data_IF_114435555414
#
_entry.id   IF_114435555414
#
_cell.length_a   1.000
_cell.length_b   1.000
_cell.length_c   1.000
_cell.angle_alpha   90.00
_cell.angle_beta   90.00
_cell.angle_gamma   90.00
#
_symmetry.space_group_name_H-M   'P 1'
#
loop_
_entity.id
_entity.type
_entity.pdbx_description
1 polymer ?
#
# COMPACT_ATOMS: atom_id res chain seq x y z
N UNK A 1 -9.38 -27.96 5.09
CA UNK A 1 -9.10 -26.88 5.09
C UNK A 1 -9.17 -25.74 3.86
N UNK A 2 -10.20 -25.28 3.81
CA UNK A 2 -10.38 -24.15 2.52
C UNK A 2 -9.05 -23.34 1.99
N UNK A 3 -8.72 -23.31 1.46
CA UNK A 3 -7.62 -22.45 0.46
C UNK A 3 -7.78 -21.27 0.27
N UNK A 4 -7.27 -20.26 0.75
CA UNK A 4 -7.33 -18.99 1.09
C UNK A 4 -7.02 -17.81 -0.45
N UNK A 5 -8.17 -17.81 -0.75
CA UNK A 5 -8.13 -16.95 -2.30
C UNK A 5 -7.78 -15.99 -1.78
N UNK A 6 -6.84 -14.95 -2.56
CA UNK A 6 -6.61 -13.70 -2.58
C UNK A 6 -7.88 -13.07 -3.15
N UNK A 7 -8.21 -11.87 -3.43
CA UNK A 7 -9.09 -10.90 -3.67
C UNK A 7 -8.97 -10.80 -5.15
N UNK A 8 -7.80 -10.50 -5.94
CA UNK A 8 -7.55 -11.01 -7.00
C UNK A 8 -6.61 -12.26 -7.54
N UNK A 9 -7.59 -13.06 -7.23
CA UNK A 9 -7.07 -14.68 -6.86
C UNK A 9 -6.97 -15.06 -8.91
N UNK A 10 -7.96 -14.48 -9.62
CA UNK A 10 -8.31 -14.72 -10.89
C UNK A 10 -7.91 -13.64 -11.99
N UNK A 11 -6.88 -12.68 -11.60
CA UNK A 11 -6.09 -11.71 -11.76
C UNK A 11 -4.96 -11.81 -12.67
N UNK A 12 -4.52 -11.99 -14.21
CA UNK A 12 -3.14 -12.28 -14.76
C UNK A 12 -2.22 -11.06 -14.32
N UNK A 13 -1.19 -11.46 -14.30
CA UNK A 13 -0.15 -10.07 -13.96
C UNK A 13 -0.21 -9.67 -15.65
N UNK A 14 0.41 -8.24 -15.33
CA UNK A 14 0.87 -8.06 -17.15
C UNK A 14 2.00 -8.15 -17.13
N UNK A 15 2.83 -7.75 -17.96
CA UNK A 15 4.27 -6.87 -18.29
C UNK A 15 4.60 -6.45 -19.98
N UNK A 16 5.05 -5.29 -19.88
CA UNK A 16 5.89 -4.74 -20.84
C UNK A 16 6.78 -4.55 -20.80
N UNK A 17 7.41 -4.33 -21.76
CA UNK A 17 9.11 -3.03 -21.34
C UNK A 17 8.88 -2.04 -20.27
N UNK A 18 7.97 -1.04 -20.51
CA UNK A 18 7.39 -0.23 -19.57
C UNK A 18 6.68 -0.07 -18.60
N UNK A 19 5.92 -1.28 -18.88
CA UNK A 19 4.62 -1.43 -17.57
C UNK A 19 4.52 -2.70 -17.38
N UNK A 20 4.58 -3.10 -15.60
CA UNK A 20 4.14 -4.28 -14.46
C UNK A 20 2.96 -3.90 -14.17
N UNK A 21 1.78 -4.87 -14.08
CA UNK A 21 1.21 -4.74 -12.88
C UNK A 21 0.49 -6.33 -12.60
N UNK A 22 0.76 -6.23 -11.34
CA UNK A 22 0.75 -7.28 -10.50
C UNK A 22 -0.09 -7.25 -9.30
N UNK A 23 -0.84 -8.39 -8.55
CA UNK A 23 -1.07 -8.35 -7.01
C UNK A 23 0.54 -9.00 -6.72
N UNK A 24 0.30 -8.55 -5.28
CA UNK A 24 0.68 -8.39 -4.40
C UNK A 24 0.27 -9.71 -3.33
N UNK A 25 -0.10 -10.72 -3.14
CA UNK A 25 -1.35 -11.16 -2.12
C UNK A 25 -0.81 -11.48 -1.12
N UNK A 26 -1.55 -11.32 -0.04
CA UNK A 26 -1.32 -12.03 1.63
C UNK A 26 -0.40 -11.01 2.56
N UNK A 27 -0.11 -9.81 2.11
CA UNK A 27 0.84 -9.09 3.09
C UNK A 27 -0.32 -8.63 4.41
N UNK A 28 0.99 -9.01 5.46
CA UNK A 28 0.36 -8.64 6.59
C UNK A 28 0.12 -7.14 6.94
N UNK A 29 -0.83 -6.89 7.42
CA UNK A 29 -1.50 -5.33 7.48
C UNK A 29 -1.76 -4.82 8.70
N UNK A 30 -1.57 -4.15 9.45
CA UNK A 30 -1.88 -3.88 10.85
C UNK A 30 -2.30 -2.11 11.15
N UNK A 31 -3.50 -1.77 11.17
CA UNK A 31 -3.91 -0.68 11.51
C UNK A 31 -3.45 -0.22 13.41
N UNK A 32 -2.56 0.69 13.17
CA UNK A 32 -1.75 1.06 14.25
C UNK A 32 -2.61 2.64 14.82
N UNK A 33 -2.72 2.87 15.98
CA UNK A 33 -3.34 3.78 16.09
C UNK A 33 -2.54 4.09 17.58
N UNK A 34 -1.76 5.37 17.67
CA UNK A 34 -0.74 5.51 19.09
C UNK A 34 -0.27 7.57 18.79
N UNK A 35 -0.96 7.57 20.17
CA UNK A 35 0.05 9.17 20.23
C UNK A 35 1.19 8.76 19.98
N UNK A 36 1.40 9.89 18.79
CA UNK A 36 3.26 9.95 18.17
C UNK A 36 4.40 10.47 18.80
N UNK A 37 3.99 11.25 19.92
CA UNK A 37 4.47 11.80 21.22
C UNK A 37 4.54 10.66 22.53
N UNK A 38 4.03 9.74 22.32
CA UNK A 38 3.78 8.62 23.41
C UNK A 38 5.10 7.70 23.26
N UNK A 39 5.54 7.40 24.51
CA UNK A 39 6.70 6.51 24.55
C UNK A 39 6.87 5.08 23.47
N UNK A 40 5.48 4.65 24.06
CA UNK A 40 5.05 3.66 23.32
C UNK A 40 5.06 3.89 21.16
N UNK A 41 4.81 5.08 21.30
CA UNK A 41 5.29 5.24 19.37
C UNK A 41 7.08 5.08 19.52
N UNK A 42 7.20 5.66 19.86
CA UNK A 42 9.42 5.45 20.10
C UNK A 42 9.76 3.64 20.38
N UNK A 43 8.98 2.90 21.08
CA UNK A 43 9.33 1.53 21.05
C UNK A 43 8.47 0.42 20.02
N UNK A 44 7.66 1.08 20.04
CA UNK A 44 6.88 0.40 18.31
C UNK A 44 7.87 0.70 17.34
N UNK A 45 8.46 2.18 17.04
CA UNK A 45 9.24 2.55 15.48
C UNK A 45 10.41 1.45 15.97
N UNK A 46 11.19 1.26 17.09
CA UNK A 46 12.48 0.92 17.35
C UNK A 46 11.95 -0.99 17.18
N UNK A 47 11.24 -1.61 17.15
CA UNK A 47 10.20 -2.37 16.49
C UNK A 47 10.18 -3.12 15.48
N UNK A 48 10.17 -1.93 14.68
CA UNK A 48 10.15 -2.02 13.52
C UNK A 48 10.89 -1.53 12.64
N UNK A 49 11.76 -1.31 13.38
CA UNK A 49 13.01 -1.01 12.50
C UNK A 49 13.32 0.44 11.99
N UNK A 50 12.45 1.27 12.18
CA UNK A 50 12.05 2.87 11.74
C UNK A 50 11.15 3.28 12.76
N UNK A 51 11.27 4.99 12.64
CA UNK A 51 10.50 5.47 13.57
C UNK A 51 9.21 5.50 12.88
N UNK A 52 7.90 5.78 13.66
CA UNK A 52 6.62 6.08 12.83
C UNK A 52 6.99 7.85 12.54
N UNK A 53 6.57 7.17 10.84
CA UNK A 53 6.52 8.72 10.36
C UNK A 53 5.66 9.78 10.76
N UNK A 54 5.86 11.04 11.03
CA UNK A 54 4.71 12.16 11.47
C UNK A 54 4.61 13.41 10.69
N UNK A 55 5.00 13.40 9.31
CA UNK A 55 4.98 14.21 8.80
C UNK A 55 3.68 13.80 7.83
N UNK A 56 2.67 14.69 6.82
CA UNK A 56 1.72 14.17 6.42
C UNK A 56 1.57 13.77 5.03
N UNK A 57 1.45 12.67 4.63
CA UNK A 57 1.69 12.05 3.37
C UNK A 57 3.40 11.54 3.35
N UNK A 58 3.89 10.81 4.38
CA UNK A 58 4.77 10.16 4.18
C UNK A 58 5.00 8.65 4.93
N UNK A 59 5.93 8.19 3.97
CA UNK A 59 6.37 6.77 4.73
C UNK A 59 7.36 6.31 4.59
N UNK A 60 7.54 5.32 5.97
CA UNK A 60 9.21 5.24 5.84
C UNK A 60 9.50 3.22 5.47
N UNK A 61 10.36 2.49 4.95
CA UNK A 61 10.24 0.81 4.37
C UNK A 61 11.65 0.33 5.44
N UNK A 62 11.55 0.01 6.26
CA UNK A 62 12.43 -1.03 7.06
C UNK A 62 11.98 -2.27 7.19
N UNK A 63 11.95 -2.96 8.62
CA UNK A 63 11.37 -4.18 8.50
C UNK A 63 9.82 -4.38 8.25
N UNK A 64 9.28 -2.51 8.26
CA UNK A 64 7.80 -3.40 7.80
C UNK A 64 8.06 -1.58 7.04
N UNK A 65 6.84 -1.72 6.21
CA UNK A 65 6.79 -0.77 5.54
C UNK A 65 5.61 0.34 6.63
N UNK A 66 5.99 1.80 7.03
CA UNK A 66 5.07 2.56 7.75
C UNK A 66 4.54 3.35 6.88
N UNK A 67 3.35 3.43 6.70
CA UNK A 67 2.41 4.38 5.63
C UNK A 67 1.45 5.60 6.74
N UNK A 68 1.99 6.67 6.74
CA UNK A 68 1.52 7.63 7.38
C UNK A 68 -0.14 7.71 6.93
N UNK A 69 -1.45 7.91 7.71
CA UNK A 69 -2.66 7.69 7.64
C UNK A 69 -3.52 8.82 8.03
N UNK A 70 -3.04 9.11 9.36
CA UNK A 70 -3.41 10.66 10.09
C UNK A 70 -2.36 10.70 11.30
N UNK A 71 -2.74 11.59 11.77
CA UNK A 71 -1.83 12.37 12.97
C UNK A 71 -1.82 11.12 14.09
N UNK A 72 -2.39 10.31 14.40
CA UNK A 72 -2.09 8.73 15.30
C UNK A 72 -2.28 7.49 14.71
N UNK A 73 -2.42 7.65 13.42
CA UNK A 73 -2.80 6.55 12.60
C UNK A 73 -1.68 6.03 11.59
N UNK A 74 -1.53 4.97 11.33
CA UNK A 74 -0.55 4.23 10.22
C UNK A 74 -1.13 3.07 9.61
N UNK A 75 -0.90 2.40 8.66
CA UNK A 75 -1.17 1.48 8.11
C UNK A 75 0.94 0.56 8.25
N UNK A 76 1.03 -0.79 8.84
CA UNK A 76 2.26 -0.99 9.02
C UNK A 76 1.87 -2.11 8.39
N UNK A 77 2.48 -2.32 7.35
CA UNK A 77 2.68 -3.44 6.34
C UNK A 77 4.04 -4.41 5.82
N UNK A 78 3.96 -5.88 6.26
CA UNK A 78 4.66 -6.52 6.07
C UNK A 78 5.04 -8.12 5.07
N UNK A 79 5.85 -8.69 5.44
CA UNK A 79 5.52 -9.97 4.01
C UNK A 79 4.42 -10.95 4.59
N UNK A 80 3.61 -11.32 4.35
CA UNK A 80 2.97 -12.87 4.40
C UNK A 80 3.88 -13.76 5.91
N UNK A 81 2.79 -13.94 6.62
CA UNK A 81 3.00 -14.40 7.71
C UNK A 81 3.97 -14.05 8.89
N UNK A 82 4.60 -12.54 9.04
CA UNK A 82 4.69 -12.11 10.11
C UNK A 82 3.95 -11.95 11.01
N UNK A 83 4.80 -12.12 12.36
CA UNK A 83 3.75 -11.44 13.47
C UNK A 83 3.79 -10.09 13.56
N UNK A 84 3.24 -8.98 12.93
CA UNK A 84 3.29 -7.76 13.45
C UNK A 84 2.56 -7.47 13.92
N UNK A 85 1.29 -8.05 14.29
CA UNK A 85 0.64 -7.86 15.95
C UNK A 85 1.15 -8.18 17.31
N UNK A 86 1.80 -9.11 17.08
CA UNK A 86 2.55 -9.53 18.21
C UNK A 86 3.63 -8.68 18.40
N UNK A 87 4.42 -8.77 17.33
CA UNK A 87 5.45 -7.57 17.48
C UNK A 87 5.32 -5.84 17.85
N UNK A 88 4.17 -5.62 17.45
CA UNK A 88 3.19 -4.39 17.99
C UNK A 88 3.16 -4.02 19.01
N UNK A 89 2.07 -5.35 19.41
CA UNK A 89 1.47 -5.56 21.35
C UNK A 89 2.59 -5.54 22.29
N UNK A 90 3.46 -6.60 22.11
CA UNK A 90 5.08 -6.80 22.79
C UNK A 90 5.30 -5.04 23.21
N UNK A 91 5.67 -4.71 21.93
CA UNK A 91 6.43 -3.42 22.09
C UNK A 91 5.92 -1.83 22.76
N UNK A 92 4.62 -2.03 22.37
CA UNK A 92 3.12 -1.19 23.21
C UNK A 92 3.07 -1.53 24.62
N UNK A 93 3.18 -2.73 24.76
CA UNK A 93 2.78 -3.07 26.50
C UNK A 93 1.54 -2.69 26.92
N UNK A 94 1.78 -2.05 27.87
CA UNK A 94 0.09 -1.85 28.70
C UNK A 94 -0.20 -0.11 28.12
N UNK A 95 0.31 0.87 26.80
CA UNK A 95 0.08 1.40 26.58
C UNK A 95 -1.13 2.01 26.28
N UNK A 96 -1.71 2.96 25.92
CA UNK A 96 -3.19 3.28 25.21
C UNK A 96 -2.65 2.99 23.43
N UNK A 97 -3.12 2.41 23.04
CA UNK A 97 -2.74 1.97 21.58
C UNK A 97 -3.90 0.90 20.38
N UNK A 98 -4.49 1.43 19.79
CA UNK A 98 -4.99 0.72 19.09
C UNK A 98 -4.52 -0.50 17.51
N UNK A 99 -4.29 -1.92 18.16
CA UNK A 99 -4.08 -2.47 17.25
C UNK A 99 -4.46 -3.34 16.47
N UNK A 100 -5.17 -3.50 15.32
CA UNK A 100 -6.09 -4.37 14.47
C UNK A 100 -5.53 -4.93 13.14
N UNK A 101 -5.48 -6.14 12.90
CA UNK A 101 -5.05 -6.94 12.08
C UNK A 101 -6.06 -6.65 11.22
N UNK A 102 -5.64 -5.95 9.39
CA UNK A 102 -6.72 -6.08 8.84
C UNK A 102 -6.00 -6.52 7.74
N UNK A 103 -5.21 -7.22 7.51
CA UNK A 103 -4.55 -7.94 6.40
C UNK A 103 -5.35 -8.72 5.46
N UNK A 104 -6.66 -8.53 5.39
CA UNK A 104 -7.96 -9.00 4.62
C UNK A 104 -9.05 -7.93 4.68
N UNK A 105 -8.58 -6.62 4.82
CA UNK A 105 -9.17 -5.34 4.35
C UNK A 105 -8.84 -4.91 2.93
N UNK A 106 -7.62 -5.28 2.51
CA UNK A 106 -7.33 -4.62 1.35
C UNK A 106 -6.10 -5.97 0.41
N UNK A 107 -6.21 -5.73 -0.65
CA UNK A 107 -5.19 -6.26 -1.14
C UNK A 107 -4.28 -5.58 -2.37
N UNK A 108 -2.85 -5.70 -2.29
CA UNK A 108 -1.76 -4.56 -2.44
C UNK A 108 -1.79 -5.14 -4.66
N UNK A 109 -1.75 -3.76 -5.16
CA UNK A 109 -1.19 -3.89 -6.93
C UNK A 109 0.29 -2.89 -6.57
N UNK A 110 0.93 -3.74 -7.45
CA UNK A 110 2.08 -3.35 -7.74
C UNK A 110 1.79 -3.17 -9.21
N UNK A 111 2.12 -1.39 -9.40
CA UNK A 111 2.17 -0.99 -10.84
C UNK A 111 3.47 -0.29 -11.05
N UNK A 112 4.53 -0.61 -11.56
CA UNK A 112 5.78 -0.77 -11.94
C UNK A 112 6.26 -0.49 -13.16
N UNK A 113 7.39 0.44 -13.75
CA UNK A 113 7.75 0.55 -14.77
C UNK A 113 7.46 2.61 -15.08
N UNK A 114 8.27 2.90 -15.87
CA UNK A 114 8.62 4.13 -16.60
C UNK A 114 7.03 4.46 -16.96
N UNK A 115 6.04 4.02 -17.36
CA UNK A 115 4.55 4.18 -17.54
C UNK A 115 3.60 4.35 -16.18
N UNK A 116 4.11 3.75 -15.30
CA UNK A 116 3.15 3.80 -13.82
C UNK A 116 3.11 5.10 -13.42
N UNK A 117 3.67 5.94 -13.59
CA UNK A 117 2.88 7.66 -13.24
C UNK A 117 1.76 7.89 -14.23
N UNK A 118 2.04 7.66 -15.93
CA UNK A 118 1.07 7.94 -16.69
C UNK A 118 -0.32 7.07 -16.80
N UNK A 119 0.20 5.53 -16.21
CA UNK A 119 -1.03 4.99 -15.81
C UNK A 119 -1.77 5.74 -14.57
N UNK A 120 -1.44 5.24 -13.75
CA UNK A 120 -2.06 6.09 -12.22
C UNK A 120 -2.61 7.26 -12.80
N UNK A 121 -1.92 8.32 -13.28
CA UNK A 121 -2.95 9.65 -13.87
C UNK A 121 -4.37 9.60 -14.32
N UNK A 122 -4.67 8.45 -15.55
CA UNK A 122 -5.59 8.77 -15.51
C UNK A 122 -6.96 8.81 -14.69
N UNK A 123 -6.69 7.92 -13.94
CA UNK A 123 -7.69 7.73 -12.31
C UNK A 123 -7.43 8.17 -11.18
N UNK A 124 -6.31 8.98 -11.19
CA UNK A 124 -5.66 9.52 -9.75
C UNK A 124 -5.71 11.14 -9.60
N UNK A 125 -6.03 11.59 -8.88
CA UNK A 125 -6.16 13.69 -9.07
C UNK A 125 -4.91 14.30 -8.52
N UNK A 126 -4.04 12.99 -7.24
CA UNK A 126 -2.78 13.34 -6.85
C UNK A 126 -1.67 14.27 -7.70
N UNK A 127 -1.07 14.93 -7.49
CA UNK A 127 0.05 15.11 -8.37
C UNK A 127 1.30 13.95 -8.33
N UNK A 128 1.27 13.57 -9.14
CA UNK A 128 2.33 12.32 -9.61
C UNK A 128 3.62 12.44 -9.93
N UNK A 129 3.86 14.03 -10.33
CA UNK A 129 5.61 14.12 -10.22
C UNK A 129 6.35 13.69 -9.48
N UNK A 130 7.48 13.33 -9.87
CA UNK A 130 8.51 12.71 -9.14
C UNK A 130 9.11 13.55 -7.58
N UNK A 131 9.17 14.88 -8.18
CA UNK A 131 9.07 16.02 -6.93
C UNK A 131 8.30 15.83 -5.95
N UNK A 132 6.97 15.84 -6.68
CA UNK A 132 5.88 15.99 -5.50
C UNK A 132 5.68 14.65 -4.78
N UNK A 133 5.51 13.60 -5.61
CA UNK A 133 4.85 11.97 -5.18
C UNK A 133 6.02 11.14 -5.67
N UNK A 134 7.13 11.28 -5.02
CA UNK A 134 8.38 10.74 -4.88
C UNK A 134 8.32 9.43 -4.21
N UNK A 135 9.58 8.32 -4.51
CA UNK A 135 9.80 7.57 -2.86
C UNK A 135 9.50 8.26 -1.58
N UNK A 136 9.09 7.66 -0.75
CA UNK A 136 8.83 7.86 0.72
C UNK A 136 7.77 8.70 0.62
N UNK A 137 7.04 8.90 -0.16
CA UNK A 137 5.79 9.16 0.27
C UNK A 137 4.39 8.44 -0.07
N UNK A 138 3.54 8.62 0.82
CA UNK A 138 2.19 7.88 0.55
C UNK A 138 1.62 8.93 0.38
N UNK A 139 -0.52 8.47 0.09
CA UNK A 139 -1.84 8.71 0.09
C UNK A 139 -2.68 8.24 0.68
N UNK A 140 -3.96 8.66 1.01
CA UNK A 140 -5.13 8.21 0.96
C UNK A 140 -5.66 9.23 -0.13
N UNK A 141 -5.98 8.25 -1.59
CA UNK A 141 -6.79 9.11 -2.45
C UNK A 141 -7.88 8.43 -2.98
N UNK A 142 -8.45 9.15 -4.48
CA UNK A 142 -9.11 8.31 -5.28
C UNK A 142 -8.36 7.76 -6.37
N UNK A 143 -8.44 6.63 -6.42
CA UNK A 143 -7.98 5.86 -7.75
C UNK A 143 -9.45 5.41 -8.55
N UNK A 144 -9.66 6.19 -9.94
CA UNK A 144 -10.82 5.47 -10.49
C UNK A 144 -12.44 5.65 -9.76
N UNK A 145 -12.71 6.23 -8.37
CA UNK A 145 -13.59 6.08 -7.76
C UNK A 145 -13.25 5.11 -6.83
N UNK A 146 -12.50 4.79 -7.14
CA UNK A 146 -12.28 3.34 -5.69
C UNK A 146 -11.34 4.14 -4.40
N UNK A 147 -11.51 4.23 -3.79
CA UNK A 147 -10.88 4.45 -2.02
C UNK A 147 -9.50 3.55 -2.53
N UNK A 148 -8.24 4.54 -2.44
CA UNK A 148 -6.64 3.48 -2.01
C UNK A 148 -6.12 4.28 -1.05
N UNK A 149 -4.65 3.81 -0.13
CA UNK A 149 -3.83 3.88 -0.47
C UNK A 149 -2.43 4.07 -1.64
N UNK A 150 -1.99 4.99 -1.81
CA UNK A 150 -0.93 5.01 -2.42
C UNK A 150 0.09 4.80 -2.07
N UNK A 151 0.99 4.49 -2.30
CA UNK A 151 2.74 4.26 -1.74
C UNK A 151 3.97 4.29 -2.80
N UNK A 152 4.68 5.49 -2.93
CA UNK A 152 5.47 5.52 -4.12
C UNK A 152 6.85 4.95 -3.96
N UNK A 153 7.26 3.76 -4.22
CA UNK A 153 8.46 3.32 -3.99
C UNK A 153 9.72 4.03 -4.93
N UNK A 154 10.84 2.80 -4.80
CA UNK A 154 12.01 3.25 -5.68
C UNK A 154 11.84 2.84 -7.26
N UNK A 155 12.21 3.52 -8.12
CA UNK A 155 12.47 2.64 -9.54
C UNK A 155 10.62 3.02 -10.51
N UNK A 156 10.42 3.87 -10.25
CA UNK A 156 8.82 4.19 -11.02
C UNK A 156 7.87 3.35 -10.68
N UNK A 157 8.21 2.60 -9.19
CA UNK A 157 7.31 1.74 -8.42
C UNK A 157 6.04 2.22 -7.50
N UNK A 158 5.07 2.00 -7.71
CA UNK A 158 4.06 2.11 -6.62
C UNK A 158 3.30 0.98 -5.87
N UNK A 159 2.71 0.61 -5.13
CA UNK A 159 1.81 0.06 -4.28
C UNK A 159 0.56 0.20 -3.71
N UNK A 160 -0.54 0.24 -4.86
CA UNK A 160 -2.23 0.50 -4.56
C UNK A 160 -2.92 -0.62 -3.60
N UNK A 161 -3.19 -0.07 -2.68
CA UNK A 161 -3.60 -0.63 -1.62
C UNK A 161 -5.42 -0.62 -2.03
N UNK A 162 -6.15 -1.48 -2.35
CA UNK A 162 -7.66 -1.39 -2.95
C UNK A 162 -8.51 -2.47 -1.38
N UNK A 163 -9.36 -1.85 -1.42
CA UNK A 163 -10.31 -2.44 -0.19
C UNK A 163 -10.70 -3.65 -1.13
N UNK A 164 -11.00 -5.19 -0.37
CA UNK A 164 -10.52 -6.64 -1.45
C UNK A 164 -12.07 -6.30 -2.59
N UNK A 165 -13.07 -5.33 -1.63
CA UNK A 165 -14.19 -6.02 -2.63
C UNK A 165 -14.49 -4.70 -3.59
N UNK A 166 -13.39 -3.83 -3.90
CA UNK A 166 -13.15 -3.23 -4.86
C UNK A 166 -12.29 -3.11 -5.60
N UNK A 167 -11.40 -4.49 -5.63
CA UNK A 167 -10.25 -5.27 -5.92
C UNK A 167 -10.53 -5.35 -7.24
N UNK A 168 -11.33 -6.37 -8.27
CA UNK A 168 -11.44 -6.99 -9.12
C UNK A 168 -11.73 -5.31 -10.06
N UNK A 169 -12.74 -4.77 -9.69
CA UNK A 169 -13.36 -3.24 -10.03
C UNK A 169 -11.93 -2.80 -10.68
N UNK A 170 -11.31 -2.40 -9.59
CA UNK A 170 -9.95 -1.81 -9.73
C UNK A 170 -8.67 -2.56 -10.78
N UNK A 171 -8.73 -3.85 -11.06
CA UNK A 171 -8.11 -4.46 -11.47
C UNK A 171 -8.37 -4.10 -13.23
N UNK A 172 -9.96 -4.67 -12.89
CA UNK A 172 -10.03 -4.06 -14.43
C UNK A 172 -9.87 -2.77 -15.29
N UNK A 173 -9.99 -1.86 -14.46
CA UNK A 173 -9.53 -0.43 -14.95
C UNK A 173 -8.30 -0.15 -14.91
N UNK A 174 -7.66 -1.11 -13.99
CA UNK A 174 -6.03 -0.75 -14.64
C UNK A 174 -5.58 -1.46 -16.13
N UNK A 175 -6.09 -2.30 -16.47
CA UNK A 175 -6.17 -3.20 -17.62
C UNK A 175 -6.50 -2.14 -18.47
N UNK A 176 -7.79 -1.81 -18.73
CA UNK A 176 -8.28 -0.59 -19.66
C UNK A 176 -7.27 0.30 -20.05
N UNK A 177 -6.78 1.06 -19.21
CA UNK A 177 -6.08 2.26 -18.91
C UNK A 177 -4.77 1.76 -19.29
N UNK A 178 -4.35 0.58 -18.92
CA UNK A 178 -2.76 0.22 -19.54
C UNK A 178 -3.02 0.01 -21.48
N UNK A 179 -4.21 -0.34 -21.52
CA UNK A 179 -4.51 -0.90 -23.57
C UNK A 179 -3.27 0.22 -24.37
N UNK A 180 -3.16 1.54 -23.65
CA UNK A 180 -2.12 2.47 -24.37
C UNK A 180 -1.19 2.00 -24.50
N UNK A 181 -0.50 1.54 -23.28
CA UNK A 181 0.97 1.08 -23.31
C UNK A 181 1.30 -0.40 -23.66
N UNK A 182 0.62 -1.10 -23.24
CA UNK A 182 0.42 -2.72 -23.16
C UNK A 182 0.58 -3.04 -24.98
N UNK A 183 -0.11 -2.26 -25.95
CA UNK A 183 0.14 -2.97 -27.39
C UNK A 183 -0.97 -3.28 -27.73
N UNK A 184 -1.95 -3.66 -26.55
CA UNK A 184 -3.25 -4.43 -26.74
C UNK A 184 -4.43 -3.53 -27.66
N UNK A 185 -4.35 -3.81 -28.75
CA UNK A 185 -5.67 -2.71 -29.43
C UNK A 185 -6.98 -3.14 -28.94
N UNK A 186 -7.58 -2.40 -28.43
CA UNK A 186 -9.24 -2.43 -27.66
C UNK A 186 -9.72 -3.05 -28.98
N UNK A 187 -10.39 -4.42 -28.40
CA UNK A 187 -11.65 -5.21 -29.17
C UNK A 187 -12.61 -4.32 -29.61
#
# INVERSE_FOLDING_TARGET
MAERLSPLARFTPVSSGDLRIAEIPFLTQINLRVDPKSRAAADIGLALGAPLPTEPGTCASADADLLWLGPDEWLVVGERGRDLEGTIRAAAGTAHAGITDVSAQRTVVAVEGPRSRDLLAHGCALDLHPRVFGPGRCAQTMLARAQVVLAARDGDAFRVFVRSSFAGYLADWLMDAAGEYLGVTPR
#
